data_IF_486939281093
#
_entry.id   IF_486939281093
#
_cell.length_a   1.000
_cell.length_b   1.000
_cell.length_c   1.000
_cell.angle_alpha   90.00
_cell.angle_beta   90.00
_cell.angle_gamma   90.00
#
_symmetry.space_group_name_H-M   'P 1'
#
loop_
_entity.id
_entity.type
_entity.pdbx_description
1 polymer ?
#
# COMPACT_ATOMS: atom_id res chain seq x y z
N UNK A 1 -6.95 18.32 -10.60
CA UNK A 1 -8.78 18.02 -11.07
C UNK A 1 -9.38 17.04 -10.86
N UNK A 2 -8.38 15.72 -10.93
CA UNK A 2 -8.80 14.24 -10.28
C UNK A 2 -8.69 14.25 -8.70
N UNK A 3 -7.30 14.70 -7.83
CA UNK A 3 -7.12 14.91 -6.63
C UNK A 3 -7.85 15.53 -5.91
N UNK A 4 -8.39 16.80 -6.45
CA UNK A 4 -9.32 17.36 -5.85
C UNK A 4 -10.29 17.10 -5.66
N UNK A 5 -11.01 16.15 -6.87
CA UNK A 5 -12.35 15.23 -6.49
C UNK A 5 -12.02 14.01 -5.48
N UNK A 6 -11.38 13.24 -5.40
CA UNK A 6 -10.91 12.45 -4.91
C UNK A 6 -10.31 12.84 -3.23
N UNK A 7 -10.39 13.84 -2.77
CA UNK A 7 -10.15 14.60 -1.57
C UNK A 7 -11.78 14.93 -1.49
N UNK A 8 -12.62 15.42 -1.83
CA UNK A 8 -14.01 15.68 -2.20
C UNK A 8 -14.46 14.48 -1.32
N UNK A 9 -14.60 13.69 -2.09
CA UNK A 9 -15.09 12.36 -2.20
C UNK A 9 -14.18 11.97 -0.58
N UNK A 10 -13.35 12.41 0.16
CA UNK A 10 -13.08 11.32 1.07
C UNK A 10 -13.78 11.11 2.38
N UNK A 11 -14.67 11.84 2.44
CA UNK A 11 -16.01 11.81 3.43
C UNK A 11 -16.52 10.49 3.44
N UNK A 12 -16.97 10.40 2.37
CA UNK A 12 -17.92 9.14 1.80
C UNK A 12 -16.43 7.77 1.79
N UNK A 13 -15.69 8.10 1.82
CA UNK A 13 -14.17 6.91 1.57
C UNK A 13 -14.20 6.61 3.03
N UNK A 14 -14.26 7.73 4.14
CA UNK A 14 -14.32 7.66 5.66
C UNK A 14 -15.06 6.68 6.11
N UNK A 15 -16.98 7.00 5.15
CA UNK A 15 -17.70 6.40 5.81
C UNK A 15 -17.98 4.97 5.60
N UNK A 16 -17.84 4.59 4.27
CA UNK A 16 -18.14 3.20 3.92
C UNK A 16 -16.72 1.99 4.07
N UNK A 17 -15.93 2.75 4.22
CA UNK A 17 -14.70 1.73 4.51
C UNK A 17 -14.13 1.60 5.83
N UNK A 18 -13.86 0.80 6.69
CA UNK A 18 -13.46 0.65 8.16
C UNK A 18 -11.96 -0.04 8.15
N UNK A 19 -11.20 0.23 8.77
CA UNK A 19 -9.96 -0.41 9.43
C UNK A 19 -10.29 -2.03 9.68
N UNK A 20 -9.81 -3.15 9.57
CA UNK A 20 -9.67 -4.26 9.77
C UNK A 20 -9.86 -4.25 11.44
N UNK A 21 -10.11 -5.20 12.31
CA UNK A 21 -9.16 -5.45 13.51
C UNK A 21 -8.25 -6.03 13.57
N UNK A 22 -7.20 -5.39 14.36
CA UNK A 22 -5.72 -6.15 14.20
C UNK A 22 -4.63 -5.42 12.92
N UNK A 23 -5.14 -4.87 11.78
CA UNK A 23 -4.35 -4.17 10.97
C UNK A 23 -3.88 -3.11 11.59
N UNK A 24 -3.46 -2.32 12.33
CA UNK A 24 -2.56 -1.17 13.13
C UNK A 24 -1.58 -1.80 13.54
N UNK A 25 -2.20 -2.92 14.59
CA UNK A 25 -1.61 -3.64 15.77
C UNK A 25 -0.12 -4.68 14.76
N UNK A 26 -1.13 -5.30 13.38
CA UNK A 26 -0.50 -6.23 12.43
C UNK A 26 0.93 -5.34 12.10
N UNK A 27 0.28 -3.98 11.10
CA UNK A 27 1.35 -3.12 10.71
C UNK A 27 2.56 -2.84 11.61
N UNK A 28 2.21 -2.45 13.04
CA UNK A 28 3.27 -1.66 14.19
C UNK A 28 4.27 -3.75 14.20
N UNK A 29 3.61 -4.68 14.44
CA UNK A 29 4.68 -5.46 14.90
C UNK A 29 5.16 -5.74 13.49
N UNK A 30 4.91 -6.02 12.89
CA UNK A 30 5.68 -5.94 11.43
C UNK A 30 6.96 -4.75 10.86
N UNK A 31 6.93 -3.71 11.33
CA UNK A 31 6.93 -2.43 11.77
C UNK A 31 8.57 -2.83 12.17
N UNK A 32 8.29 -3.30 13.53
CA UNK A 32 9.10 -2.96 14.39
C UNK A 32 9.88 -4.77 14.09
N UNK A 33 9.97 -5.08 13.00
CA UNK A 33 10.98 -6.30 12.85
C UNK A 33 12.55 -5.54 12.16
N UNK A 34 13.57 -5.56 12.65
CA UNK A 34 14.55 -4.93 12.24
C UNK A 34 14.93 -5.33 10.68
N UNK A 35 15.12 -4.10 9.56
CA UNK A 35 15.59 -4.45 8.40
C UNK A 35 14.21 -4.57 7.68
N UNK A 36 12.90 -4.61 8.02
CA UNK A 36 12.05 -4.36 7.23
C UNK A 36 11.28 -3.45 6.91
N UNK A 37 11.06 -3.37 5.71
CA UNK A 37 10.43 -1.78 4.99
C UNK A 37 8.90 -2.46 4.49
N UNK A 38 7.92 -1.84 4.85
CA UNK A 38 6.46 -1.96 4.32
C UNK A 38 6.13 -1.17 3.66
N UNK A 39 4.94 -1.31 2.39
CA UNK A 39 4.95 -0.71 1.65
C UNK A 39 3.54 -1.22 0.81
N UNK A 40 2.64 -0.75 0.17
CA UNK A 40 1.47 -0.66 -0.33
C UNK A 40 1.36 -0.99 -1.78
N UNK A 41 0.50 -2.15 -2.08
CA UNK A 41 0.71 -3.03 -3.24
C UNK A 41 -1.09 -3.10 -3.45
N UNK A 42 -1.06 -2.18 -4.97
CA UNK A 42 -2.83 -1.54 -4.83
C UNK A 42 -3.46 -1.53 -6.26
N UNK A 43 -4.44 -2.13 -6.76
CA UNK A 43 -4.99 -1.72 -8.40
C UNK A 43 -5.09 0.14 -8.33
N UNK A 44 -5.06 0.81 -6.71
CA UNK A 44 -5.54 1.90 -6.55
C UNK A 44 -4.51 2.81 -7.15
N UNK A 45 -4.77 3.86 -8.10
CA UNK A 45 -3.64 5.20 -8.49
C UNK A 45 -3.22 5.42 -6.88
N UNK A 46 -2.27 6.18 -6.96
CA UNK A 46 -1.29 6.53 -6.21
C UNK A 46 -2.09 7.59 -5.62
N UNK A 47 -2.59 8.57 -5.53
CA UNK A 47 -3.09 9.33 -5.03
C UNK A 47 -4.48 8.44 -3.77
N UNK A 48 -5.03 8.04 -4.54
CA UNK A 48 -6.24 7.70 -3.72
C UNK A 48 -5.31 6.40 -2.17
N UNK A 49 -4.71 5.38 -2.71
CA UNK A 49 -3.86 4.43 -2.02
C UNK A 49 -3.38 5.54 -0.84
N UNK A 50 -2.60 6.30 -1.06
CA UNK A 50 -2.22 7.67 -0.59
C UNK A 50 -3.36 8.35 0.58
N UNK A 51 -4.24 8.57 0.15
CA UNK A 51 -5.95 9.34 0.88
C UNK A 51 -6.42 8.47 1.71
N UNK A 52 -6.52 6.73 1.04
CA UNK A 52 -6.64 5.52 2.03
C UNK A 52 -6.24 5.76 2.91
N UNK A 53 -4.90 5.46 2.81
CA UNK A 53 -3.95 5.10 4.30
C UNK A 53 -4.07 6.21 5.20
N UNK A 54 -4.33 7.63 4.55
CA UNK A 54 -4.28 8.65 5.90
C UNK A 54 -5.55 8.40 6.27
N UNK A 55 -6.56 8.57 5.89
CA UNK A 55 -8.05 8.94 6.23
C UNK A 55 -8.05 7.42 7.35
N UNK A 56 -7.64 6.52 7.18
CA UNK A 56 -7.65 5.57 7.67
C UNK A 56 -6.33 5.34 9.16
N UNK A 57 -5.59 6.52 9.20
CA UNK A 57 -4.30 6.59 9.82
C UNK A 57 -3.45 5.58 9.96
N UNK A 58 -3.23 4.73 8.82
CA UNK A 58 -2.15 3.66 8.50
C UNK A 58 -1.41 4.35 7.95
N UNK A 59 -0.94 5.26 7.34
CA UNK A 59 0.06 6.00 6.56
C UNK A 59 1.25 6.22 7.24
N UNK A 60 1.47 6.05 8.48
CA UNK A 60 2.79 5.73 9.02
C UNK A 60 3.39 4.91 8.99
N UNK A 61 2.32 3.58 8.80
CA UNK A 61 3.11 2.24 8.82
C UNK A 61 3.91 2.16 7.48
N UNK A 62 3.74 2.14 6.94
CA UNK A 62 4.41 2.34 5.19
C UNK A 62 5.13 3.56 4.30
N UNK A 63 5.98 2.93 3.80
CA UNK A 63 6.75 3.83 2.87
C UNK A 63 6.45 3.77 1.07
N UNK A 64 5.56 4.81 0.82
CA UNK A 64 5.21 4.65 -0.46
C UNK A 64 6.09 4.96 -1.75
N UNK A 65 7.05 4.90 -1.61
CA UNK A 65 8.15 5.14 -2.52
C UNK A 65 8.59 3.69 -2.80
N UNK A 66 8.09 2.93 -2.13
CA UNK A 66 8.23 1.38 -2.36
C UNK A 66 7.14 0.39 -2.82
N UNK A 67 6.18 1.21 -3.38
CA UNK A 67 4.65 0.39 -3.52
C UNK A 67 4.72 0.04 -4.70
N UNK A 68 3.51 -0.74 -5.32
CA UNK A 68 3.16 -0.08 -6.79
C UNK A 68 1.56 -0.36 -6.89
N UNK A 69 1.25 0.42 -7.78
CA UNK A 69 -0.25 1.58 -7.85
C UNK A 69 -0.63 1.21 -8.86
N UNK A 70 -2.34 0.98 -9.26
CA UNK A 70 -3.36 1.03 -10.43
C UNK A 70 -2.22 1.85 -11.55
N UNK A 71 -1.82 2.87 -11.64
CA UNK A 71 -0.80 2.97 -12.97
C UNK A 71 0.95 2.79 -13.35
N UNK A 72 0.88 1.49 -12.27
CA UNK A 72 2.33 1.04 -12.48
C UNK A 72 2.29 0.05 -13.86
N UNK A 73 0.94 -0.90 -13.95
CA UNK A 73 1.29 -2.07 -14.40
C UNK A 73 -0.68 -2.46 -15.11
N UNK A 74 -0.85 -2.74 -16.78
CA UNK A 74 -2.17 -3.08 -16.66
C UNK A 74 -2.28 -3.91 -16.43
N UNK A 75 -2.19 -5.17 -15.69
CA UNK A 75 -2.53 -6.74 -15.04
C UNK A 75 -2.09 -5.90 -13.62
N UNK A 76 -2.88 -6.71 -12.75
CA UNK A 76 -2.66 -6.20 -11.42
C UNK A 76 -1.74 -7.71 -11.08
N UNK A 77 -2.06 -8.54 -11.54
CA UNK A 77 -0.66 -9.42 -11.21
C UNK A 77 0.73 -9.15 -11.77
N UNK A 78 1.10 -7.84 -12.09
CA UNK A 78 2.48 -7.43 -12.47
C UNK A 78 2.83 -6.59 -11.52
N UNK A 79 1.82 -5.61 -10.53
CA UNK A 79 2.29 -4.89 -9.63
C UNK A 79 3.19 -5.33 -8.87
N UNK A 80 3.35 -6.45 -7.98
CA UNK A 80 4.59 -7.23 -7.37
C UNK A 80 6.01 -7.05 -8.07
N UNK A 81 6.03 -7.26 -9.42
CA UNK A 81 7.43 -6.92 -10.18
C UNK A 81 7.79 -5.46 -10.30
N UNK A 82 7.16 -4.75 -10.27
CA UNK A 82 6.87 -3.64 -10.16
C UNK A 82 7.22 -2.80 -9.00
N UNK A 83 6.68 -3.23 -7.83
CA UNK A 83 7.23 -2.90 -6.51
C UNK A 83 8.63 -3.65 -6.09
N UNK A 84 9.38 -4.29 -6.60
CA UNK A 84 10.26 -4.96 -6.29
C UNK A 84 11.96 -4.27 -7.15
N UNK A 85 11.47 -3.56 -8.52
CA UNK A 85 12.14 -2.95 -9.55
C UNK A 85 12.16 -1.47 -8.99
N UNK A 86 11.19 -1.33 -8.51
CA UNK A 86 11.23 0.17 -7.52
C UNK A 86 11.85 -0.15 -6.25
N UNK A 87 11.66 -0.59 -5.46
CA UNK A 87 12.76 -1.52 -3.90
C UNK A 87 13.73 -1.04 -4.52
N UNK A 88 14.32 -1.91 -5.17
CA UNK A 88 15.66 -2.17 -5.92
C UNK A 88 16.22 -0.79 -5.73
N UNK A 89 15.69 -0.17 -7.06
CA UNK A 89 16.36 1.13 -7.48
C UNK A 89 16.27 1.93 -6.45
N UNK A 90 15.00 2.09 -5.34
CA UNK A 90 15.36 3.14 -4.04
C UNK A 90 16.72 2.87 -2.73
N UNK A 91 16.39 1.47 -2.65
CA UNK A 91 17.43 1.22 -1.76
C UNK A 91 19.35 0.91 -2.42
N UNK A 92 19.15 0.55 -3.63
CA UNK A 92 20.87 0.50 -4.26
C UNK A 92 20.85 -0.90 -4.13
N UNK A 93 19.78 -1.87 -3.94
CA UNK A 93 19.97 -2.85 -3.67
C UNK A 93 19.23 -4.13 -4.42
N UNK A 94 19.36 -5.02 -4.53
CA UNK A 94 18.94 -6.12 -5.66
C UNK A 94 18.28 -7.23 -4.49
N UNK A 95 17.30 -7.49 -4.59
CA UNK A 95 15.89 -8.09 -4.05
C UNK A 95 15.40 -9.62 -5.20
N UNK A 96 17.14 -10.61 -5.01
CA UNK A 96 16.59 -11.88 -6.35
C UNK A 96 16.66 -12.96 -5.00
N UNK A 97 15.50 -13.58 -5.15
CA UNK A 97 15.33 -14.94 -5.44
C UNK A 97 15.57 -15.40 -3.85
N UNK A 98 14.61 -14.98 -2.97
CA UNK A 98 14.97 -15.74 -1.28
C UNK A 98 13.66 -16.56 -1.72
N UNK A 99 13.71 -17.41 -0.70
CA UNK A 99 12.43 -17.95 -0.30
C UNK A 99 11.50 -17.55 0.32
N UNK A 100 11.79 -15.91 0.80
CA UNK A 100 10.67 -14.90 1.01
C UNK A 100 11.98 -13.44 1.60
N UNK A 101 12.28 -12.44 0.70
CA UNK A 101 12.41 -11.44 1.51
C UNK A 101 11.66 -9.92 0.98
N UNK A 102 10.32 -10.58 1.02
CA UNK A 102 8.78 -9.57 0.64
C UNK A 102 7.24 -10.37 1.03
N UNK A 103 6.90 -10.29 2.11
CA UNK A 103 5.94 -11.27 2.09
C UNK A 103 4.81 -9.99 1.38
N UNK A 104 3.48 -10.62 0.75
CA UNK A 104 2.61 -10.11 0.26
C UNK A 104 1.43 -10.49 1.48
N UNK A 105 0.92 -9.70 2.25
CA UNK A 105 0.18 -9.22 3.01
C UNK A 105 -1.53 -8.93 2.95
N UNK A 106 -2.42 -9.60 3.06
CA UNK A 106 -3.94 -8.92 2.62
C UNK A 106 -4.25 -8.06 2.71
N UNK A 107 -5.30 -7.58 2.49
CA UNK A 107 -5.71 -6.08 2.95
C UNK A 107 -6.01 -5.84 4.21
N UNK A 108 -5.39 -4.46 4.75
CA UNK A 108 -6.07 -4.00 5.89
C UNK A 108 -7.44 -3.14 5.64
N UNK A 109 -8.21 -3.14 5.10
CA UNK A 109 -8.94 -1.97 4.52
C UNK A 109 -10.02 -3.20 3.88
N UNK A 110 -11.48 -2.99 4.13
CA UNK A 110 -12.76 -3.34 3.47
C UNK A 110 -13.14 -1.83 2.76
N UNK A 111 -13.75 -2.30 1.91
CA UNK A 111 -14.54 -0.90 0.92
C UNK A 111 -16.35 -1.91 0.86
N UNK A 112 -17.16 -1.51 0.46
CA UNK A 112 -18.00 -2.45 0.03
C UNK A 112 -18.28 -2.13 -1.76
N UNK A 113 -18.26 -3.29 -2.19
CA UNK A 113 -18.46 -3.39 -3.51
C UNK A 113 -19.51 -2.95 -3.74
N UNK A 114 -19.93 -1.54 -4.37
CA UNK A 114 -20.91 -1.25 -5.19
C UNK A 114 -21.02 -1.71 -6.84
#
# INVERSE_FOLDING_TARGET
>A
MLVAELRNRAGELAADGHVLPGAADALTAVGAVPGVRQSVLTGNLYPLAVLKMTVFGLAEHVDFRLGAYGDDALERTDLPAHAFARTERYLGRRHHDAPLPCAKVGAALQQPVR
#
